data_IF_528237158020
#
_entry.id   IF_528237158020
#
_cell.length_a   1.000
_cell.length_b   1.000
_cell.length_c   1.000
_cell.angle_alpha   90.00
_cell.angle_beta   90.00
_cell.angle_gamma   90.00
#
_symmetry.space_group_name_H-M   'P 1'
#
loop_
_entity.id
_entity.type
_entity.pdbx_description
1 polymer ?
#
# COMPACT_ATOMS: atom_id res chain seq x y z
N UNK A 1 -33.46 -15.99 67.87
CA UNK A 1 -32.87 -16.20 66.76
C UNK A 1 -33.24 -16.45 65.44
N UNK A 2 -33.10 -15.57 64.31
CA UNK A 2 -33.54 -15.95 62.60
C UNK A 2 -31.91 -15.81 62.08
N UNK A 3 -32.15 -17.12 61.61
CA UNK A 3 -31.25 -17.34 60.37
C UNK A 3 -30.76 -16.52 59.37
N UNK A 4 -29.82 -16.01 59.12
CA UNK A 4 -29.09 -14.90 58.01
C UNK A 4 -29.45 -15.64 56.79
N UNK A 5 -29.80 -14.77 55.70
CA UNK A 5 -30.54 -15.37 54.46
C UNK A 5 -29.07 -15.52 53.71
N UNK A 6 -28.88 -16.93 53.01
CA UNK A 6 -28.13 -16.95 51.51
C UNK A 6 -28.72 -16.40 50.66
N UNK A 7 -28.17 -15.33 49.83
CA UNK A 7 -28.10 -14.81 48.40
C UNK A 7 -27.21 -14.76 47.99
N UNK A 8 -26.36 -15.91 46.84
CA UNK A 8 -24.86 -15.47 46.32
C UNK A 8 -24.91 -14.54 45.19
N UNK A 9 -24.03 -13.37 45.24
CA UNK A 9 -23.63 -12.96 44.49
C UNK A 9 -23.23 -13.61 43.05
N UNK A 10 -23.96 -13.40 42.24
CA UNK A 10 -23.10 -13.65 40.84
C UNK A 10 -22.42 -12.72 40.22
N UNK A 11 -21.08 -12.58 40.71
CA UNK A 11 -20.22 -12.36 39.84
C UNK A 11 -19.84 -12.30 38.54
N UNK A 12 -20.70 -11.94 38.06
CA UNK A 12 -19.51 -12.06 36.11
C UNK A 12 -18.37 -11.77 35.70
N UNK A 13 -17.80 -13.07 36.11
CA UNK A 13 -16.40 -12.59 34.64
C UNK A 13 -15.84 -12.46 33.67
N UNK A 14 -16.49 -11.18 33.32
CA UNK A 14 -15.96 -10.55 31.85
C UNK A 14 -14.17 -11.00 31.73
N UNK A 15 -14.36 -12.20 31.21
CA UNK A 15 -13.30 -12.73 30.73
C UNK A 15 -13.04 -11.82 29.64
N UNK A 16 -11.72 -10.32 29.91
CA UNK A 16 -11.20 -9.98 28.55
C UNK A 16 -10.82 -11.15 27.62
N UNK A 17 -11.04 -11.17 26.96
CA UNK A 17 -10.49 -11.83 25.67
C UNK A 17 -8.95 -11.08 24.96
N UNK A 18 -7.84 -10.85 25.90
CA UNK A 18 -7.01 -10.41 25.24
C UNK A 18 -6.56 -11.00 24.02
N UNK A 19 -6.94 -10.48 22.74
CA UNK A 19 -6.89 -10.55 21.36
C UNK A 19 -4.77 -10.65 21.53
N UNK A 20 -4.44 -11.52 21.13
CA UNK A 20 -2.93 -11.54 20.95
C UNK A 20 -2.14 -10.52 20.09
N UNK A 21 -2.33 -9.32 20.24
CA UNK A 21 -1.63 -8.81 19.56
C UNK A 21 -0.51 -8.41 19.65
N UNK A 22 0.62 -8.72 19.15
CA UNK A 22 2.11 -7.99 18.89
C UNK A 22 1.95 -6.67 18.57
N UNK A 23 2.69 -5.84 19.74
CA UNK A 23 2.68 -4.46 20.37
C UNK A 23 1.82 -3.85 19.14
N UNK A 24 0.50 -3.63 19.86
CA UNK A 24 -0.87 -2.77 19.61
C UNK A 24 -0.11 -1.60 19.40
N UNK A 25 0.64 -0.93 20.25
CA UNK A 25 0.96 1.04 19.90
C UNK A 25 1.28 1.01 18.77
N UNK A 26 2.07 0.39 18.06
CA UNK A 26 2.22 0.81 16.22
C UNK A 26 0.61 0.61 15.77
N UNK A 27 0.07 -0.47 15.60
CA UNK A 27 -1.07 -0.43 15.30
C UNK A 27 -1.84 1.02 15.50
N UNK A 28 -1.99 1.29 16.74
CA UNK A 28 -2.78 2.56 17.24
C UNK A 28 -2.30 3.29 16.67
N UNK A 29 -1.19 3.63 16.39
CA UNK A 29 -0.03 5.12 16.69
C UNK A 29 -0.29 5.24 14.87
N UNK A 30 -0.32 4.15 14.05
CA UNK A 30 -0.75 4.54 12.30
C UNK A 30 -2.07 4.78 12.27
N UNK A 31 -2.93 3.90 13.00
CA UNK A 31 -4.67 4.02 13.06
C UNK A 31 -4.93 5.29 13.43
N UNK A 32 -4.14 6.22 14.54
CA UNK A 32 -4.82 7.61 14.88
C UNK A 32 -3.89 8.40 13.91
N UNK A 33 -2.67 8.08 13.24
CA UNK A 33 -1.98 9.61 12.49
C UNK A 33 -3.04 9.07 11.11
N UNK A 34 -2.96 8.35 10.34
CA UNK A 34 -3.89 7.77 8.96
C UNK A 34 -5.15 7.91 8.74
N UNK A 35 -5.88 7.86 10.05
CA UNK A 35 -7.81 7.57 9.97
C UNK A 35 -8.03 6.31 9.46
N UNK A 36 -7.16 5.01 9.79
CA UNK A 36 -7.81 4.32 8.71
C UNK A 36 -7.35 3.06 9.68
N UNK A 37 -7.62 1.81 9.62
CA UNK A 37 -7.54 0.59 10.01
C UNK A 37 -6.29 0.04 8.83
N UNK A 38 -5.66 -0.81 10.24
CA UNK A 38 -4.45 -1.46 9.96
C UNK A 38 -4.34 -2.77 10.50
N UNK A 39 -4.14 -3.47 9.74
CA UNK A 39 -3.76 -5.49 10.59
C UNK A 39 -2.16 -5.98 10.83
N UNK A 40 -2.29 -7.29 11.44
CA UNK A 40 -0.89 -7.53 11.50
C UNK A 40 -0.22 -7.72 10.05
N UNK A 41 -1.24 -8.07 8.64
CA UNK A 41 -0.48 -8.08 7.57
C UNK A 41 0.53 -6.83 7.49
N UNK A 42 0.57 -6.19 7.73
CA UNK A 42 1.44 -4.73 7.69
C UNK A 42 3.31 -5.28 7.73
N UNK A 43 2.98 -6.48 8.75
CA UNK A 43 4.48 -6.54 8.94
C UNK A 43 4.18 -8.20 9.08
N UNK A 44 3.51 -9.32 9.34
CA UNK A 44 4.08 -10.74 9.26
C UNK A 44 2.77 -10.79 7.37
N UNK A 45 3.25 -12.05 8.00
CA UNK A 45 3.10 -13.29 6.90
C UNK A 45 1.16 -13.78 6.82
N UNK A 46 1.15 -14.02 8.57
CA UNK A 46 -0.66 -13.84 8.47
C UNK A 46 -1.11 -13.12 9.25
N UNK A 47 -2.48 -12.37 8.71
CA UNK A 47 -3.30 -11.18 9.17
C UNK A 47 -3.90 -11.56 10.67
N UNK A 48 -3.93 -12.37 10.70
CA UNK A 48 -4.29 -12.91 12.07
C UNK A 48 -3.03 -12.59 13.31
N UNK A 49 -1.66 -12.12 13.05
CA UNK A 49 -0.36 -11.62 13.71
C UNK A 49 0.25 -13.54 13.55
N UNK A 50 1.18 -13.36 14.50
CA UNK A 50 2.51 -14.48 14.96
C UNK A 50 1.79 -15.35 15.56
N UNK A 51 1.18 -15.45 16.53
CA UNK A 51 0.57 -16.21 17.12
C UNK A 51 -0.17 -17.30 16.73
N UNK A 52 -0.25 -18.69 16.30
CA UNK A 52 -1.32 -20.01 16.30
C UNK A 52 -0.97 -20.90 15.27
N UNK A 53 -1.68 -21.54 14.42
CA UNK A 53 -1.19 -23.18 14.12
C UNK A 53 -1.35 -23.07 12.49
N UNK A 54 -2.26 -21.90 11.79
CA UNK A 54 -1.85 -21.27 10.52
C UNK A 54 -0.80 -20.99 10.04
N UNK A 55 -0.50 -21.34 8.79
CA UNK A 55 0.31 -21.07 7.73
C UNK A 55 1.03 -19.48 8.17
N UNK A 56 2.05 -19.28 8.60
CA UNK A 56 2.87 -18.08 8.91
C UNK A 56 2.68 -17.88 10.25
N UNK A 57 2.33 -18.86 10.91
CA UNK A 57 2.42 -18.39 12.86
C UNK A 57 3.59 -19.66 13.11
N UNK A 58 3.89 -19.32 14.18
CA UNK A 58 4.87 -20.08 15.17
C UNK A 58 3.97 -21.37 15.48
N UNK A 59 3.12 -21.33 15.38
CA UNK A 59 2.67 -23.12 15.87
C UNK A 59 2.86 -24.15 14.95
N UNK A 60 2.60 -23.39 12.86
CA UNK A 60 2.99 -24.02 12.36
C UNK A 60 4.43 -24.36 11.37
N UNK A 61 4.91 -23.40 12.25
CA UNK A 61 6.38 -23.43 11.30
C UNK A 61 6.64 -25.16 11.45
N UNK A 62 7.83 -24.98 10.31
CA UNK A 62 8.59 -26.65 10.65
C UNK A 62 9.60 -26.64 11.32
N UNK A 63 10.39 -27.50 11.96
CA UNK A 63 11.94 -27.69 12.49
C UNK A 63 12.71 -26.50 11.84
N UNK A 64 13.17 -26.69 10.64
CA UNK A 64 14.09 -25.79 9.67
C UNK A 64 13.27 -24.29 9.91
N UNK A 65 12.04 -23.43 9.71
CA UNK A 65 11.38 -22.53 9.90
C UNK A 65 11.95 -21.85 11.50
N UNK A 66 11.53 -23.05 12.23
CA UNK A 66 11.82 -22.97 13.52
C UNK A 66 13.28 -22.51 14.25
N UNK A 67 13.89 -23.09 13.50
CA UNK A 67 15.29 -22.53 13.44
C UNK A 67 15.73 -21.15 12.50
N UNK A 68 15.67 -20.96 11.70
CA UNK A 68 14.95 -19.32 10.95
C UNK A 68 14.74 -18.51 12.20
N UNK A 69 13.66 -18.80 12.66
CA UNK A 69 12.95 -17.67 13.22
C UNK A 69 14.12 -17.20 14.31
N UNK A 70 14.83 -18.31 15.31
CA UNK A 70 15.33 -18.47 16.38
C UNK A 70 16.45 -17.62 16.01
N UNK A 71 17.32 -17.63 14.62
CA UNK A 71 18.30 -16.85 14.10
C UNK A 71 17.79 -15.30 13.89
N UNK A 72 16.56 -15.20 13.40
CA UNK A 72 16.13 -14.11 13.27
C UNK A 72 15.88 -13.02 14.37
N UNK A 73 16.00 -13.75 15.70
CA UNK A 73 15.32 -13.46 16.91
C UNK A 73 16.67 -13.18 17.77
N UNK A 74 17.58 -13.42 16.79
CA UNK A 74 19.41 -13.14 17.60
C UNK A 74 19.43 -11.61 16.87
N UNK A 75 18.87 -11.01 15.91
CA UNK A 75 19.03 -9.76 15.00
C UNK A 75 18.63 -8.70 16.16
N UNK A 76 19.67 -8.44 17.35
CA UNK A 76 19.31 -7.18 17.75
C UNK A 76 19.85 -6.14 17.22
N UNK A 77 20.94 -5.87 16.28
CA UNK A 77 21.27 -4.60 15.64
C UNK A 77 21.44 -4.24 14.27
N UNK A 78 21.09 -3.56 14.00
CA UNK A 78 20.73 -2.92 12.26
C UNK A 78 21.96 -3.86 11.41
N UNK A 79 21.03 -4.25 10.31
CA UNK A 79 22.03 -4.77 9.10
C UNK A 79 22.45 -6.57 9.18
N UNK A 80 21.77 -7.29 9.90
CA UNK A 80 21.72 -8.78 10.12
C UNK A 80 20.73 -9.06 9.24
N UNK A 81 20.89 -9.64 8.23
CA UNK A 81 20.31 -10.04 7.15
C UNK A 81 20.03 -11.50 7.44
N UNK A 82 18.63 -11.37 8.02
CA UNK A 82 17.69 -12.45 8.70
C UNK A 82 16.74 -12.39 8.16
N UNK A 83 15.95 -13.61 7.53
CA UNK A 83 14.73 -13.86 7.06
C UNK A 83 13.93 -14.81 8.13
N UNK A 84 12.60 -14.16 9.20
CA UNK A 84 11.90 -13.73 9.78
C UNK A 84 10.83 -15.20 9.27
N UNK A 85 10.12 -16.44 9.21
CA UNK A 85 8.91 -16.82 8.57
C UNK A 85 7.58 -16.42 8.92
N UNK A 86 7.97 -15.86 9.94
CA UNK A 86 6.75 -15.26 10.69
C UNK A 86 5.90 -13.79 9.76
N UNK A 87 7.43 -12.65 9.47
CA UNK A 87 7.53 -11.67 8.90
C UNK A 87 7.09 -11.46 7.33
N UNK A 88 6.40 -10.90 7.16
CA UNK A 88 6.60 -10.39 5.36
C UNK A 88 8.14 -10.15 4.71
N UNK A 89 7.75 -9.04 3.86
CA UNK A 89 8.93 -8.55 3.31
C UNK A 89 9.11 -7.36 4.14
N UNK A 90 8.69 -6.31 4.47
CA UNK A 90 7.70 -5.34 5.47
C UNK A 90 8.48 -5.61 6.84
N UNK A 91 8.30 -6.69 7.06
CA UNK A 91 8.90 -7.03 8.70
C UNK A 91 10.06 -7.00 8.78
N UNK A 92 10.47 -8.20 7.85
CA UNK A 92 11.82 -8.38 7.37
C UNK A 92 12.47 -7.35 7.11
N UNK A 93 12.23 -6.22 5.95
CA UNK A 93 12.99 -4.89 5.90
C UNK A 93 12.78 -4.10 7.10
N UNK A 94 11.81 -3.99 8.35
CA UNK A 94 12.10 -3.15 9.37
C UNK A 94 13.33 -4.06 10.53
N UNK A 95 13.18 -5.40 10.12
CA UNK A 95 14.52 -5.60 11.23
C UNK A 95 15.19 -5.59 10.90
N UNK A 96 15.76 -5.24 9.58
CA UNK A 96 17.07 -5.39 8.92
C UNK A 96 17.65 -3.83 9.02
N UNK A 97 16.82 -3.08 8.88
CA UNK A 97 16.99 -1.37 8.63
C UNK A 97 17.25 -1.00 10.03
N UNK A 98 16.38 -1.35 11.58
CA UNK A 98 16.59 -1.28 12.34
C UNK A 98 17.14 -1.70 13.68
N UNK A 99 16.85 -3.22 13.19
CA UNK A 99 17.31 -4.41 14.15
C UNK A 99 16.35 -4.57 15.72
N UNK A 100 16.67 -5.55 16.06
CA UNK A 100 15.20 -5.80 16.98
C UNK A 100 15.20 -4.58 18.27
N UNK A 101 16.44 -4.20 18.62
CA UNK A 101 16.75 -3.43 19.76
C UNK A 101 15.91 -1.75 19.48
N UNK A 102 16.08 -1.19 18.48
CA UNK A 102 16.06 0.11 18.25
C UNK A 102 13.99 -0.24 18.16
N UNK A 103 13.65 -1.57 17.17
CA UNK A 103 12.04 -1.50 16.90
C UNK A 103 11.33 -1.14 18.63
N UNK A 104 11.93 -1.86 18.99
CA UNK A 104 11.29 -2.02 20.45
C UNK A 104 11.84 -1.16 21.27
N UNK A 105 12.57 0.09 21.22
CA UNK A 105 12.58 1.04 21.93
C UNK A 105 11.76 2.26 20.85
N UNK A 106 11.32 2.01 20.23
CA UNK A 106 10.38 2.85 19.39
C UNK A 106 9.18 2.93 19.53
N UNK A 107 8.90 1.99 20.34
CA UNK A 107 7.34 1.41 21.21
C UNK A 107 7.05 3.18 21.44
N UNK A 108 8.04 3.63 22.17
CA UNK A 108 7.73 4.95 22.66
C UNK A 108 6.96 6.38 21.77
N UNK A 109 7.28 6.03 20.75
CA UNK A 109 6.94 6.96 19.18
C UNK A 109 7.16 6.05 17.90
N UNK A 110 6.11 5.18 17.81
CA UNK A 110 5.83 4.60 16.63
C UNK A 110 6.26 5.08 15.24
N UNK A 111 5.71 5.91 14.81
CA UNK A 111 5.79 6.78 13.73
C UNK A 111 7.53 7.27 13.32
N UNK A 112 8.53 7.09 14.06
CA UNK A 112 9.51 7.30 14.22
C UNK A 112 9.93 6.26 13.37
N UNK A 113 9.55 4.81 13.30
CA UNK A 113 9.57 3.81 12.14
C UNK A 113 10.00 4.39 10.58
N UNK A 114 9.02 5.77 10.66
CA UNK A 114 9.07 5.89 9.10
C UNK A 114 10.48 7.03 8.40
N UNK A 115 11.14 7.44 9.67
CA UNK A 115 12.43 8.10 9.42
C UNK A 115 14.08 7.47 9.01
N UNK A 116 13.35 5.92 9.09
CA UNK A 116 14.83 5.06 9.08
C UNK A 116 14.71 3.85 7.35
N UNK A 117 13.15 4.25 6.76
CA UNK A 117 12.87 3.31 5.86
C UNK A 117 13.29 4.04 5.02
N UNK A 118 14.13 5.39 4.59
CA UNK A 118 14.26 6.24 3.66
C UNK A 118 13.55 6.39 2.64
N UNK A 119 13.80 5.68 1.33
CA UNK A 119 13.24 5.81 0.14
C UNK A 119 13.12 4.87 -0.45
N UNK A 120 12.78 3.47 0.22
CA UNK A 120 12.40 2.07 0.29
C UNK A 120 11.02 2.06 -0.46
N UNK A 121 10.60 1.24 -1.60
CA UNK A 121 9.37 0.79 -2.31
C UNK A 121 9.67 -0.18 -2.41
N UNK A 122 8.88 -0.89 -1.53
CA UNK A 122 9.27 -2.57 -1.96
C UNK A 122 7.84 -3.02 -3.27
N UNK A 123 6.83 -2.52 -2.66
CA UNK A 123 5.81 -3.11 -4.45
C UNK A 123 6.20 -2.05 -5.67
N UNK A 124 6.79 -1.41 -5.75
CA UNK A 124 7.40 -0.29 -7.08
C UNK A 124 5.97 0.73 -7.30
N UNK A 125 4.84 1.01 -6.54
CA UNK A 125 3.94 1.71 -6.96
C UNK A 125 4.75 3.23 -7.00
N UNK A 126 5.51 3.63 -6.33
CA UNK A 126 6.18 4.91 -6.39
C UNK A 126 5.57 5.71 -5.06
N UNK A 127 5.37 5.09 -4.32
CA UNK A 127 5.02 5.95 -3.08
C UNK A 127 6.07 5.30 -1.95
N UNK A 128 7.01 5.56 -0.96
CA UNK A 128 7.69 4.60 -0.23
C UNK A 128 7.25 4.44 1.14
N UNK A 129 7.79 3.00 1.24
CA UNK A 129 7.51 2.43 2.33
C UNK A 129 7.04 3.39 3.62
N UNK A 130 7.90 4.58 3.75
CA UNK A 130 7.47 5.57 4.46
C UNK A 130 6.85 6.16 5.23
N UNK A 131 5.88 6.97 4.09
CA UNK A 131 5.26 7.62 3.41
C UNK A 131 4.02 6.87 3.64
N UNK A 132 3.95 5.33 2.94
CA UNK A 132 3.12 4.34 3.28
C UNK A 132 2.68 4.45 4.93
N UNK A 133 3.84 3.85 5.67
CA UNK A 133 3.57 3.82 7.11
C UNK A 133 2.71 4.82 7.80
N UNK A 134 3.03 6.34 7.18
CA UNK A 134 2.37 7.31 7.81
C UNK A 134 1.01 7.40 7.24
N UNK A 135 0.88 6.85 6.18
CA UNK A 135 -0.69 7.04 5.42
C UNK A 135 -1.41 5.65 6.06
N UNK A 136 -0.93 5.06 6.72
CA UNK A 136 -1.20 3.62 7.12
C UNK A 136 -1.65 2.85 5.76
N UNK A 137 -1.20 2.79 4.84
CA UNK A 137 -1.12 2.13 3.58
C UNK A 137 -0.13 0.77 3.39
N UNK A 138 -0.82 -0.10 2.67
CA UNK A 138 0.05 -1.27 2.63
C UNK A 138 1.49 -1.44 1.82
N UNK A 139 2.78 -1.39 2.64
CA UNK A 139 3.62 -1.62 1.53
C UNK A 139 4.32 -2.72 0.50
N UNK A 140 3.43 -3.71 0.61
CA UNK A 140 3.60 -4.65 -0.27
C UNK A 140 2.54 -5.23 -1.09
N UNK A 141 1.28 -4.07 -1.15
CA UNK A 141 0.27 -4.23 -1.89
C UNK A 141 -0.08 -2.21 -2.65
N UNK A 142 0.47 -2.43 -4.10
CA UNK A 142 0.70 -1.77 -5.32
C UNK A 142 -0.47 -0.44 -5.62
N UNK A 143 -1.93 -1.11 -4.85
CA UNK A 143 -3.48 -0.79 -5.03
C UNK A 143 -3.91 0.17 -3.78
N UNK A 144 -2.71 -0.29 -2.80
CA UNK A 144 -3.49 0.30 -1.32
C UNK A 144 -3.03 1.55 -1.21
N UNK A 145 -2.38 2.33 -1.51
CA UNK A 145 -1.66 3.41 -1.45
C UNK A 145 -2.59 4.89 -1.21
N UNK A 146 -2.49 6.18 -0.94
CA UNK A 146 -3.36 6.91 -0.91
C UNK A 146 -4.12 7.38 -2.72
N UNK A 147 -5.63 7.17 -2.77
CA UNK A 147 -5.61 7.52 -3.85
C UNK A 147 -5.06 8.97 -4.86
N UNK A 148 -5.13 10.04 -4.53
CA UNK A 148 -4.53 11.09 -5.05
C UNK A 148 -3.36 10.82 -5.06
N UNK A 149 -3.00 10.34 -4.33
CA UNK A 149 -0.94 10.22 -4.27
C UNK A 149 -0.32 9.27 -5.72
N UNK A 150 -1.30 7.71 -5.70
CA UNK A 150 -0.86 7.04 -6.65
C UNK A 150 -1.85 7.57 -8.09
N UNK A 151 -2.61 8.52 -8.28
CA UNK A 151 -2.78 9.03 -9.28
C UNK A 151 -1.93 10.31 -9.83
N UNK A 152 -1.24 10.95 -8.69
CA UNK A 152 -0.21 11.79 -8.87
C UNK A 152 1.39 11.08 -9.61
N UNK A 153 1.54 9.55 -8.92
CA UNK A 153 2.80 8.99 -9.84
C UNK A 153 2.35 8.37 -10.53
N UNK A 154 1.39 8.10 -11.11
CA UNK A 154 0.69 6.83 -12.21
C UNK A 154 0.82 8.21 -13.24
N UNK A 155 0.21 9.58 -13.07
CA UNK A 155 0.42 10.64 -14.11
C UNK A 155 1.34 11.34 -14.45
N UNK A 156 1.95 11.56 -13.11
CA UNK A 156 4.20 11.49 -13.59
C UNK A 156 4.49 10.41 -14.31
N UNK A 157 4.64 9.25 -14.68
CA UNK A 157 4.51 7.61 -15.35
C UNK A 157 4.28 8.22 -17.17
N UNK A 158 3.03 8.62 -16.96
CA UNK A 158 2.12 8.59 -18.05
C UNK A 158 2.39 9.80 -18.69
N UNK A 159 3.06 10.83 -18.15
CA UNK A 159 2.81 12.69 -19.00
C UNK A 159 3.28 12.25 -20.70
N UNK A 160 4.39 11.99 -20.61
CA UNK A 160 4.45 11.96 -21.93
C UNK A 160 3.40 11.23 -23.21
N UNK A 161 3.48 9.89 -22.59
CA UNK A 161 2.08 9.10 -23.43
C UNK A 161 1.11 9.55 -23.80
N UNK A 162 0.35 10.39 -22.06
CA UNK A 162 -0.62 11.40 -22.37
C UNK A 162 -0.95 12.67 -23.30
N UNK A 163 0.57 13.41 -23.51
CA UNK A 163 0.72 14.55 -24.27
C UNK A 163 0.64 13.79 -25.57
N UNK A 164 1.75 12.61 -26.21
CA UNK A 164 1.32 12.43 -27.59
C UNK A 164 -0.02 11.98 -27.93
N UNK A 165 -0.90 10.91 -27.07
CA UNK A 165 -2.07 11.36 -27.07
C UNK A 165 -3.08 12.14 -27.74
N UNK A 166 -2.47 12.92 -26.73
CA UNK A 166 -3.41 14.48 -27.15
C UNK A 166 -2.55 15.06 -28.08
N UNK A 167 -2.08 15.01 -28.67
CA UNK A 167 -1.28 15.47 -29.60
C UNK A 167 -1.69 14.42 -31.04
N UNK A 168 -1.56 13.40 -31.15
CA UNK A 168 -1.93 12.42 -32.09
C UNK A 168 -3.60 12.51 -32.18
N UNK A 169 -4.24 12.70 -30.94
CA UNK A 169 -5.65 13.17 -31.53
C UNK A 169 -6.09 14.36 -32.13
N UNK A 170 -5.24 15.12 -31.62
CA UNK A 170 -5.70 16.91 -31.97
C UNK A 170 -5.09 16.90 -33.82
N UNK A 171 -4.38 16.36 -34.19
CA UNK A 171 -3.22 16.04 -35.47
C UNK A 171 -4.39 15.15 -36.32
N UNK A 172 -4.94 14.17 -35.59
CA UNK A 172 -5.95 13.31 -36.41
C UNK A 172 -6.84 13.93 -36.88
N UNK A 173 -7.24 14.83 -36.13
CA UNK A 173 -8.55 15.26 -36.08
C UNK A 173 -8.73 16.71 -37.19
N UNK A 174 -7.55 17.24 -36.73
CA UNK A 174 -7.41 18.79 -37.84
C UNK A 174 -7.02 18.03 -39.04
N UNK A 175 -6.46 17.22 -39.50
CA UNK A 175 -5.83 16.29 -40.48
C UNK A 175 -7.16 15.85 -41.32
N UNK A 176 -8.06 15.18 -41.02
CA UNK A 176 -9.46 14.75 -41.26
C UNK A 176 -10.45 15.74 -41.44
N UNK A 177 -10.56 16.83 -40.82
CA UNK A 177 -11.38 18.40 -41.23
C UNK A 177 -10.85 19.00 -42.39
N UNK A 178 -9.58 19.09 -42.43
CA UNK A 178 -9.11 19.98 -43.31
C UNK A 178 -8.74 18.97 -44.82
N UNK A 179 -8.98 17.60 -44.93
CA UNK A 179 -9.21 17.04 -45.66
C UNK A 179 -10.81 16.83 -46.18
N UNK A 180 -11.51 16.63 -45.77
CA UNK A 180 -12.64 17.07 -45.70
C UNK A 180 -13.17 18.26 -46.69
N UNK A 181 -12.83 19.31 -46.26
CA UNK A 181 -12.81 20.66 -46.18
C UNK A 181 -12.17 20.39 -47.83
N UNK A 182 -11.19 19.93 -48.03
CA UNK A 182 -10.50 20.20 -49.13
C UNK A 182 -11.37 19.12 -50.52
N UNK A 183 -11.85 18.06 -50.26
CA UNK A 183 -13.13 17.32 -51.16
C UNK A 183 -13.80 18.22 -51.10
N UNK A 184 -14.62 19.45 -50.39
CA UNK A 184 -15.35 20.07 -50.28
C UNK A 184 -15.59 20.86 -51.72
N UNK A 185 -13.76 21.46 -51.35
CA UNK A 185 -13.75 22.85 -52.41
C UNK A 185 -13.71 21.79 -53.27
N UNK A 186 -13.08 20.97 -54.29
CA UNK A 186 -12.85 20.32 -55.13
C UNK A 186 -13.98 19.81 -55.73
N UNK A 187 -15.19 19.50 -55.22
CA UNK A 187 -16.95 18.85 -55.48
C UNK A 187 -17.06 20.09 -56.18
N UNK A 188 -16.97 21.58 -55.11
CA UNK A 188 -17.68 23.10 -55.67
C UNK A 188 -17.02 23.27 -57.40
N UNK A 189 -15.56 23.25 -57.54
CA UNK A 189 -14.74 23.42 -58.20
C UNK A 189 -15.68 22.78 -59.63
N UNK A 190 -15.35 21.27 -59.52
CA UNK A 190 -15.81 20.82 -60.70
C UNK A 190 -17.52 21.30 -60.95
N UNK A 191 -18.38 21.17 -59.99
CA UNK A 191 -20.00 21.51 -60.76
C UNK A 191 -19.65 22.88 -61.08
N UNK A 192 -19.27 23.84 -60.71
CA UNK A 192 -19.09 25.42 -61.14
C UNK A 192 -18.58 25.71 -62.39
N UNK A 193 -17.37 25.29 -62.88
CA UNK A 193 -16.84 25.31 -64.12
C UNK A 193 -17.74 25.18 -65.29
N UNK A 194 -18.65 25.32 -64.82
CA UNK A 194 -19.35 24.91 -66.17
C UNK A 194 -20.04 26.11 -66.84
N UNK A 195 -20.70 27.92 -65.89
CA UNK A 195 -21.42 28.87 -66.04
C UNK A 195 -20.74 30.16 -66.89
N UNK A 196 -18.96 29.95 -66.98
CA UNK A 196 -18.53 31.00 -67.75
C UNK A 196 -18.05 30.73 -69.20
N UNK A 197 -18.69 30.55 -69.98
CA UNK A 197 -18.58 30.82 -71.54
C UNK A 197 -19.93 30.90 -72.21
N UNK A 198 -20.55 32.22 -71.65
CA UNK A 198 -21.40 32.86 -72.71
C UNK A 198 -21.50 34.32 -72.59
N UNK A 199 -20.12 35.24 -73.30
CA UNK A 199 -20.60 36.33 -74.20
C UNK A 199 -19.48 36.36 -75.00
N UNK A 200 -20.26 35.96 -76.28
CA UNK A 200 -18.65 36.37 -77.75
C UNK A 200 -20.35 36.17 -78.58
#
# INVERSE_FOLDING_TARGET
>A
MRALSAATSAALLLLAVETAHAYPEFEQAIEKNAGRTIDCAFCHINPDGPEGTKVGQIGSLSPAEFQALNRARTAFEPGAQVESPILNAFGNHLVTVYGKKKIVALRADPLALAAGLGDSDLDGDGVSDAQELLDGTHPLMSHHGNPWRLLGVNLQRAWFELIMLVLATLFGVYGISHLIRWFGHEARSALGGDEESKDG
#
